data_IF_277425208708
#
_entry.id   IF_277425208708
#
_cell.length_a   1.000
_cell.length_b   1.000
_cell.length_c   1.000
_cell.angle_alpha   90.00
_cell.angle_beta   90.00
_cell.angle_gamma   90.00
#
_symmetry.space_group_name_H-M   'P 1'
#
loop_
_entity.id
_entity.type
_entity.pdbx_description
1 polymer ?
#
# COMPACT_ATOMS: atom_id res chain seq x y z
N UNK A 1 1.04 20.47 -0.79
CA UNK A 1 0.39 19.75 -0.62
C UNK A 1 0.74 19.04 1.40
N UNK A 2 -0.30 18.81 1.77
CA UNK A 2 0.30 19.07 3.32
C UNK A 2 0.23 17.48 3.74
N UNK A 3 1.47 17.50 4.25
CA UNK A 3 1.68 15.85 4.01
C UNK A 3 1.04 15.39 5.94
N UNK A 4 1.23 14.32 5.94
CA UNK A 4 0.14 13.51 6.93
C UNK A 4 1.31 12.85 7.86
N UNK A 5 1.80 12.70 8.99
CA UNK A 5 2.61 12.00 9.71
C UNK A 5 1.85 10.53 9.60
N UNK A 6 2.85 9.38 10.19
CA UNK A 6 2.61 8.36 10.09
C UNK A 6 3.06 7.72 11.86
N UNK A 7 2.56 7.42 12.32
CA UNK A 7 2.01 6.53 13.92
C UNK A 7 2.50 7.63 14.68
N UNK A 8 3.36 7.56 15.27
CA UNK A 8 4.14 8.39 16.49
C UNK A 8 5.38 8.49 15.61
N UNK A 9 5.62 8.11 14.67
CA UNK A 9 7.10 8.62 14.39
C UNK A 9 7.48 9.99 13.31
N UNK A 10 8.72 10.23 13.18
CA UNK A 10 9.41 11.90 12.42
C UNK A 10 8.92 11.29 11.06
N UNK A 11 8.46 10.01 10.73
CA UNK A 11 8.10 10.20 8.97
C UNK A 11 6.74 10.94 8.47
N UNK A 12 6.94 11.07 7.46
CA UNK A 12 5.51 12.55 7.06
C UNK A 12 5.27 11.58 5.56
N UNK A 13 3.74 11.79 5.21
CA UNK A 13 3.54 11.11 3.60
C UNK A 13 3.41 11.85 3.07
N UNK A 14 3.22 12.33 2.11
CA UNK A 14 2.26 13.01 0.76
C UNK A 14 1.09 12.13 1.15
N UNK A 15 0.15 12.73 0.63
CA UNK A 15 -1.91 12.01 0.55
C UNK A 15 -1.70 11.17 0.06
N UNK A 16 -1.31 10.76 -0.58
CA UNK A 16 -0.71 9.19 -1.72
C UNK A 16 0.70 8.79 -1.40
N UNK A 17 0.29 7.58 -1.30
CA UNK A 17 1.93 6.70 -1.02
C UNK A 17 1.88 5.76 -2.59
N UNK A 18 2.96 5.81 -3.48
CA UNK A 18 2.95 5.17 -4.81
C UNK A 18 3.27 3.76 -4.57
N UNK A 19 2.50 2.45 -4.63
CA UNK A 19 2.63 1.34 -4.94
C UNK A 19 3.41 1.31 -6.19
N UNK A 20 4.84 0.86 -5.60
CA UNK A 20 5.95 -0.08 -6.14
C UNK A 20 5.57 -1.64 -7.09
N UNK A 21 4.82 -1.74 -6.59
CA UNK A 21 4.26 -3.18 -7.05
C UNK A 21 4.21 -3.76 -8.78
N UNK A 22 4.05 -2.37 -9.67
CA UNK A 22 4.26 -2.26 -10.87
C UNK A 22 5.57 -2.81 -11.22
N UNK A 23 6.50 -2.39 -10.70
CA UNK A 23 7.61 -1.78 -10.91
C UNK A 23 8.48 -3.45 -11.50
N UNK A 24 8.79 -3.80 -12.68
CA UNK A 24 9.34 -5.01 -13.11
C UNK A 24 8.40 -6.06 -13.59
N UNK A 25 7.24 -5.49 -13.28
CA UNK A 25 6.31 -6.03 -13.91
C UNK A 25 5.44 -5.31 -14.80
N UNK A 26 4.30 -4.31 -14.96
CA UNK A 26 3.64 -3.78 -16.23
C UNK A 26 4.27 -2.58 -16.40
N UNK A 27 5.38 -1.75 -15.70
CA UNK A 27 6.38 -1.12 -16.35
C UNK A 27 7.83 -1.71 -16.11
N UNK A 28 8.36 -1.54 -17.46
CA UNK A 28 10.16 -1.69 -16.98
C UNK A 28 11.20 -0.75 -16.03
N UNK A 29 12.46 -1.18 -16.24
CA UNK A 29 13.23 -0.09 -15.28
C UNK A 29 13.09 1.19 -15.59
N UNK A 30 13.15 1.58 -17.20
CA UNK A 30 13.07 2.50 -17.74
C UNK A 30 11.99 3.69 -17.77
N UNK A 31 10.70 2.86 -17.66
CA UNK A 31 9.76 3.55 -17.78
C UNK A 31 9.61 4.21 -15.89
N UNK A 32 9.89 2.78 -15.26
CA UNK A 32 9.93 3.01 -13.31
C UNK A 32 10.55 3.95 -13.03
N UNK A 33 11.67 4.55 -13.81
CA UNK A 33 12.59 5.40 -13.44
C UNK A 33 11.88 6.84 -13.39
N UNK A 34 11.14 6.99 -14.84
CA UNK A 34 10.76 8.15 -15.03
C UNK A 34 9.45 8.13 -14.68
N UNK A 35 8.49 7.36 -13.99
CA UNK A 35 7.58 7.52 -13.17
C UNK A 35 7.93 8.43 -11.82
N UNK A 36 8.84 7.73 -11.27
CA UNK A 36 9.39 8.00 -10.33
C UNK A 36 10.43 9.42 -10.20
N UNK A 37 11.05 10.22 -11.25
CA UNK A 37 11.47 11.35 -11.04
C UNK A 37 9.93 12.38 -11.05
N UNK A 38 8.76 12.12 -11.82
CA UNK A 38 7.44 13.07 -11.96
C UNK A 38 6.80 12.88 -10.35
N UNK A 39 6.83 11.89 -9.65
CA UNK A 39 6.71 11.68 -8.04
C UNK A 39 6.91 12.44 -7.62
N UNK A 40 8.21 12.27 -7.68
CA UNK A 40 8.98 13.64 -6.88
C UNK A 40 9.14 15.11 -7.17
N UNK A 41 9.17 15.22 -8.48
CA UNK A 41 8.45 16.81 -8.77
C UNK A 41 7.23 17.15 -8.64
N UNK A 42 6.03 15.76 -8.09
CA UNK A 42 5.21 16.22 -7.52
C UNK A 42 4.61 16.32 -5.59
N UNK A 43 5.67 16.14 -5.53
CA UNK A 43 5.96 16.04 -4.13
C UNK A 43 5.49 14.75 -3.34
N UNK A 44 5.55 13.71 -4.55
CA UNK A 44 4.92 12.59 -3.57
C UNK A 44 6.52 11.43 -3.80
N UNK A 45 6.61 11.40 -1.96
CA UNK A 45 8.26 11.27 -1.17
C UNK A 45 7.95 9.52 -1.01
N UNK A 46 7.03 8.97 -0.88
CA UNK A 46 7.17 7.72 -0.30
C UNK A 46 6.46 6.63 -1.12
N UNK A 47 7.49 5.72 -1.40
CA UNK A 47 7.59 4.59 -2.21
C UNK A 47 7.09 3.02 -1.79
N UNK A 48 6.45 2.44 -1.74
CA UNK A 48 5.76 1.09 -1.22
C UNK A 48 6.02 -0.03 -1.80
N UNK A 49 6.93 -0.70 -1.42
CA UNK A 49 7.31 -2.51 -2.22
C UNK A 49 6.96 -3.32 -1.00
N UNK A 50 7.68 -4.84 -1.64
CA UNK A 50 7.91 -5.78 -0.68
C UNK A 50 9.13 -6.34 -1.15
N UNK A 51 9.73 -7.54 -0.43
CA UNK A 51 10.18 -8.70 -0.61
C UNK A 51 10.11 -8.95 -1.89
N UNK A 52 8.98 -9.52 -1.90
CA UNK A 52 8.03 -10.80 -2.60
C UNK A 52 7.47 -9.99 -3.96
N UNK A 53 7.82 -8.95 -4.24
CA UNK A 53 7.16 -8.17 -5.54
C UNK A 53 8.39 -7.89 -6.84
N UNK A 54 8.10 -8.59 -7.42
CA UNK A 54 6.73 -8.99 -8.22
C UNK A 54 6.84 -10.27 -8.71
N UNK A 55 7.28 -11.48 -8.57
CA UNK A 55 7.19 -12.97 -8.12
C UNK A 55 6.07 -13.39 -9.39
N UNK A 56 5.00 -12.62 -9.51
CA UNK A 56 3.63 -13.58 -9.83
C UNK A 56 4.04 -13.06 -11.70
N UNK A 57 5.00 -12.43 -12.14
CA UNK A 57 5.09 -11.93 -13.28
C UNK A 57 6.32 -12.90 -14.02
N UNK A 58 6.27 -13.80 -15.27
CA UNK A 58 6.65 -14.23 -15.87
C UNK A 58 8.40 -14.30 -16.02
N UNK A 59 9.40 -14.80 -15.54
CA UNK A 59 10.29 -14.57 -15.09
C UNK A 59 11.29 -13.88 -14.53
N UNK A 60 10.06 -13.66 -13.56
CA UNK A 60 10.95 -12.89 -11.70
C UNK A 60 10.65 -14.14 -10.74
N UNK A 61 11.15 -13.51 -9.93
CA UNK A 61 11.05 -14.24 -8.29
C UNK A 61 10.69 -13.70 -7.24
N UNK A 62 10.80 -12.71 -7.31
CA UNK A 62 10.43 -11.35 -6.19
C UNK A 62 11.72 -10.74 -5.84
N UNK A 63 11.53 -9.32 -5.64
CA UNK A 63 12.71 -8.50 -5.07
C UNK A 63 12.82 -7.64 -6.47
N UNK A 64 12.17 -7.59 -7.68
CA UNK A 64 12.28 -7.07 -8.55
C UNK A 64 12.11 -5.57 -8.39
N UNK A 65 10.90 -5.31 -7.61
CA UNK A 65 10.79 -3.89 -7.11
C UNK A 65 11.44 -3.11 -6.68
N UNK A 66 12.29 -3.68 -5.41
CA UNK A 66 12.84 -3.07 -4.29
C UNK A 66 14.41 -3.12 -5.22
N UNK A 67 14.46 -3.96 -6.39
CA UNK A 67 15.59 -3.80 -7.08
C UNK A 67 16.02 -2.47 -7.75
N UNK A 68 14.91 -2.71 -8.79
CA UNK A 68 14.60 -1.63 -9.56
C UNK A 68 14.40 0.02 -8.29
N UNK A 69 14.18 0.21 -7.51
CA UNK A 69 14.19 1.66 -6.38
C UNK A 69 15.47 1.55 -6.13
N UNK A 70 15.86 0.66 -6.20
CA UNK A 70 17.57 0.50 -5.18
C UNK A 70 18.30 1.51 -6.59
N UNK A 71 18.36 0.34 -7.56
CA UNK A 71 19.11 1.25 -8.59
C UNK A 71 18.94 2.69 -9.24
N UNK A 72 17.41 2.94 -8.82
CA UNK A 72 17.42 4.17 -8.72
C UNK A 72 17.95 5.67 -8.02
N UNK A 73 17.24 5.19 -6.80
CA UNK A 73 17.86 5.77 -5.50
C UNK A 73 19.78 6.07 -6.30
N UNK A 74 20.04 4.80 -6.39
CA UNK A 74 21.81 5.04 -6.59
C UNK A 74 22.31 5.92 -7.87
N UNK A 75 21.56 5.75 -9.02
CA UNK A 75 21.95 6.44 -10.29
C UNK A 75 21.63 8.00 -9.71
N UNK A 76 20.34 8.31 -9.00
CA UNK A 76 20.15 9.61 -8.61
C UNK A 76 20.84 10.50 -7.87
N UNK A 77 21.41 9.37 -6.43
CA UNK A 77 22.01 9.93 -5.72
C UNK A 77 21.20 10.60 -4.56
N UNK A 78 19.79 10.09 -4.84
CA UNK A 78 18.57 10.56 -3.89
C UNK A 78 17.95 10.06 -2.54
N UNK A 79 18.51 9.26 -2.21
CA UNK A 79 18.02 8.44 -1.42
C UNK A 79 17.07 9.41 -0.12
N UNK A 80 18.00 10.53 0.57
CA UNK A 80 17.25 11.64 1.41
C UNK A 80 15.92 12.18 0.85
N UNK A 81 15.78 11.93 -0.19
CA UNK A 81 14.43 12.81 -0.75
C UNK A 81 13.24 11.46 -0.85
N UNK A 82 13.64 10.31 -0.35
CA UNK A 82 12.76 9.10 -0.80
C UNK A 82 12.52 8.54 0.96
N UNK A 83 10.90 7.87 0.93
CA UNK A 83 10.91 7.48 2.20
C UNK A 83 10.52 6.06 1.75
N UNK A 84 11.11 4.71 2.16
CA UNK A 84 11.41 3.78 1.67
C UNK A 84 10.38 2.47 2.49
N UNK A 85 9.33 2.32 1.88
CA UNK A 85 8.53 0.83 2.53
C UNK A 85 9.03 -0.55 1.79
N UNK A 86 9.07 -1.33 2.81
CA UNK A 86 8.96 -2.34 2.15
C UNK A 86 8.69 -3.48 3.63
N UNK A 87 8.48 -4.62 2.62
CA UNK A 87 7.52 -5.95 3.53
C UNK A 87 8.49 -7.49 3.55
N UNK A 88 8.03 -8.10 4.76
CA UNK A 88 8.77 -9.18 4.41
C UNK A 88 7.69 -10.30 4.72
N UNK A 89 7.18 -11.52 4.87
CA UNK A 89 6.85 -12.88 5.50
C UNK A 89 6.08 -12.95 4.52
N UNK A 90 5.72 -12.80 3.04
CA UNK A 90 4.63 -13.25 2.16
C UNK A 90 6.15 -14.44 1.89
N UNK A 91 5.40 -15.56 1.20
CA UNK A 91 6.21 -16.12 0.60
C UNK A 91 6.92 -15.99 -0.79
N UNK A 92 8.19 -16.17 -0.54
CA UNK A 92 8.73 -15.74 -2.10
C UNK A 92 8.61 -17.37 -3.19
N UNK A 93 8.15 -18.61 -2.65
CA UNK A 93 7.60 -19.41 -4.00
C UNK A 93 6.30 -19.09 -4.12
N UNK A 94 5.62 -19.11 -5.19
CA UNK A 94 4.39 -19.16 -5.38
C UNK A 94 3.69 -20.55 -4.94
N UNK A 95 2.42 -20.15 -4.16
CA UNK A 95 2.20 -21.08 -3.00
C UNK A 95 2.66 -21.58 -1.77
N UNK A 96 3.79 -21.09 -1.53
CA UNK A 96 4.48 -21.43 -0.25
C UNK A 96 3.47 -21.00 0.72
N UNK A 97 4.71 -21.43 1.90
CA UNK A 97 4.74 -20.77 3.21
C UNK A 97 4.74 -19.51 3.20
N UNK A 98 3.91 -19.04 3.99
CA UNK A 98 4.47 -17.37 4.74
C UNK A 98 5.54 -17.76 6.33
N UNK A 99 6.20 -16.78 6.28
CA UNK A 99 7.34 -17.25 7.35
C UNK A 99 7.62 -15.72 8.30
N UNK A 100 7.66 -15.35 9.22
CA UNK A 100 7.57 -14.12 9.84
C UNK A 100 8.54 -14.34 11.24
N UNK A 101 9.01 -15.97 11.51
CA UNK A 101 10.17 -16.32 12.03
C UNK A 101 10.93 -15.15 12.35
N UNK A 102 11.72 -14.84 13.26
CA UNK A 102 12.74 -14.17 13.94
C UNK A 102 14.26 -14.35 12.89
N UNK A 103 14.42 -15.65 12.56
CA UNK A 103 15.63 -15.70 11.42
C UNK A 103 15.51 -15.55 10.40
N UNK A 104 14.08 -15.73 10.04
CA UNK A 104 13.84 -15.02 8.33
C UNK A 104 13.19 -13.89 8.38
N UNK A 105 13.08 -12.74 9.12
CA UNK A 105 12.86 -11.56 8.88
C UNK A 105 14.16 -10.68 9.06
N UNK A 106 14.76 -11.40 9.94
CA UNK A 106 16.88 -10.73 10.06
C UNK A 106 17.29 -11.53 8.85
N UNK A 107 17.25 -12.59 8.00
CA UNK A 107 17.75 -12.77 6.69
C UNK A 107 17.31 -11.59 5.58
N UNK A 108 15.68 -11.45 5.81
CA UNK A 108 15.06 -11.22 4.42
C UNK A 108 15.70 -9.55 4.83
N UNK A 109 15.87 -9.19 5.62
CA UNK A 109 16.13 -7.62 5.57
C UNK A 109 17.43 -7.42 4.86
N UNK A 110 18.14 -8.12 4.98
CA UNK A 110 19.78 -7.68 4.41
C UNK A 110 19.66 -8.09 2.82
N UNK A 111 18.80 -9.21 2.33
CA UNK A 111 18.58 -9.45 1.20
C UNK A 111 17.81 -8.38 0.08
N UNK A 112 16.89 -7.52 1.14
CA UNK A 112 16.19 -6.47 0.94
C UNK A 112 16.83 -5.21 0.43
N UNK A 113 17.94 -4.71 1.67
CA UNK A 113 18.72 -3.96 1.61
C UNK A 113 19.55 -3.84 0.54
N UNK A 114 20.53 -5.13 0.42
CA UNK A 114 21.26 -5.56 -0.80
C UNK A 114 20.45 -4.98 -1.85
N UNK A 115 19.42 -5.42 -2.25
CA UNK A 115 18.23 -5.06 -3.30
C UNK A 115 18.13 -3.85 -3.58
N UNK A 116 17.59 -2.92 -2.61
CA UNK A 116 17.76 -1.65 -2.36
C UNK A 116 18.92 -0.86 -2.37
N UNK A 117 19.96 -1.00 -2.20
CA UNK A 117 21.05 -0.96 -2.16
C UNK A 117 21.49 0.61 -1.16
N UNK A 118 21.24 0.28 -0.21
CA UNK A 118 21.06 1.34 1.00
C UNK A 118 21.09 0.85 2.48
N UNK A 119 21.20 1.23 3.61
CA UNK A 119 21.96 1.34 4.60
C UNK A 119 20.75 0.71 5.68
N UNK A 120 19.59 1.92 5.42
CA UNK A 120 18.41 1.48 6.12
C UNK A 120 17.08 1.51 5.30
N UNK A 121 16.04 0.76 6.33
CA UNK A 121 14.45 0.78 5.68
C UNK A 121 13.79 1.91 6.66
N UNK A 122 13.01 2.48 5.73
CA UNK A 122 12.18 3.84 6.52
C UNK A 122 11.24 3.06 7.61
N UNK A 123 10.38 2.60 6.77
CA UNK A 123 9.16 1.19 7.63
C UNK A 123 9.21 0.51 7.05
N UNK A 124 9.69 -0.75 7.43
CA UNK A 124 9.07 -2.51 7.50
C UNK A 124 8.40 -3.08 8.11
N UNK A 125 7.67 -3.58 6.91
CA UNK A 125 6.29 -4.22 7.63
C UNK A 125 6.14 -5.71 7.79
N UNK A 126 5.43 -5.99 8.69
CA UNK A 126 5.16 -7.31 8.39
C UNK A 126 3.77 -7.69 7.56
N UNK A 127 4.12 -8.49 6.33
CA UNK A 127 3.66 -8.70 5.05
C UNK A 127 2.15 -9.59 5.47
N UNK A 128 2.40 -10.43 6.59
CA UNK A 128 1.02 -11.33 6.02
C UNK A 128 1.65 -12.10 7.89
N UNK A 129 0.57 -12.52 8.79
CA UNK A 129 0.77 -13.80 9.55
C UNK A 129 1.11 -14.71 9.04
N UNK A 130 2.05 -15.67 9.49
CA UNK A 130 2.04 -17.21 9.44
C UNK A 130 1.63 -18.21 10.55
N UNK A 131 0.73 -17.56 11.01
CA UNK A 131 -0.31 -18.21 12.23
C UNK A 131 0.20 -19.29 13.19
N UNK A 132 1.87 -18.88 13.32
CA UNK A 132 2.38 -20.30 13.99
C UNK A 132 3.61 -19.20 14.72
N UNK A 133 4.50 -18.38 14.38
CA UNK A 133 5.39 -17.54 15.13
C UNK A 133 4.34 -16.59 16.21
N UNK A 134 5.35 -16.83 17.48
CA UNK A 134 4.58 -15.91 18.78
C UNK A 134 4.78 -14.83 18.10
N UNK A 135 3.62 -13.98 18.62
CA UNK A 135 4.19 -12.31 18.10
C UNK A 135 5.04 -11.17 18.88
N UNK A 136 5.62 -12.06 20.15
CA UNK A 136 7.34 -11.50 20.51
C UNK A 136 8.39 -11.89 19.42
N UNK A 137 7.80 -13.03 18.96
CA UNK A 137 9.47 -13.20 18.71
C UNK A 137 9.80 -12.77 17.12
N UNK A 138 8.55 -12.14 16.36
CA UNK A 138 8.46 -11.48 15.16
C UNK A 138 9.28 -9.96 15.84
N UNK A 139 8.31 -9.54 16.81
CA UNK A 139 8.54 -7.64 17.49
C UNK A 139 10.56 -7.87 17.85
N UNK A 140 10.51 -8.91 18.17
CA UNK A 140 12.31 -9.32 19.08
C UNK A 140 12.97 -8.92 17.79
N UNK A 141 12.83 -9.53 16.53
CA UNK A 141 13.31 -9.57 15.59
C UNK A 141 13.25 -8.31 15.17
N UNK A 142 12.45 -7.53 14.98
CA UNK A 142 12.19 -5.98 14.78
C UNK A 142 13.14 -5.18 15.70
N UNK A 143 13.01 -5.11 16.96
CA UNK A 143 14.04 -4.54 17.95
C UNK A 143 15.16 -4.90 17.27
N UNK A 144 16.01 -5.95 16.87
CA UNK A 144 17.14 -5.87 16.61
C UNK A 144 17.61 -5.09 15.13
N UNK A 145 16.44 -5.50 15.03
CA UNK A 145 17.05 -4.57 13.56
C UNK A 145 16.73 -3.02 13.30
N UNK A 146 16.08 -2.41 14.78
CA UNK A 146 16.15 -0.87 14.91
C UNK A 146 17.08 -0.54 15.26
N UNK A 147 17.69 -1.48 16.38
CA UNK A 147 18.92 -1.18 17.43
C UNK A 147 19.93 -1.15 16.38
N UNK A 148 20.28 -2.16 15.34
CA UNK A 148 21.16 -1.79 14.11
C UNK A 148 20.92 -0.83 13.09
N UNK A 149 20.19 0.40 13.42
CA UNK A 149 19.62 0.82 12.56
C UNK A 149 19.68 0.71 10.95
N UNK A 150 19.17 -0.74 10.79
CA UNK A 150 18.61 -1.13 9.53
C UNK A 150 17.10 -1.08 9.28
N UNK A 151 16.24 -0.74 10.02
CA UNK A 151 15.02 -0.18 10.32
C UNK A 151 14.83 0.90 11.02
N UNK A 152 13.71 1.97 10.91
CA UNK A 152 13.43 2.73 11.51
C UNK A 152 12.53 3.04 12.65
N UNK A 153 11.03 2.32 11.41
CA UNK A 153 10.05 2.18 12.22
C UNK A 153 9.38 0.78 11.70
N UNK A 154 8.49 0.20 12.08
CA UNK A 154 7.80 -1.07 11.66
C UNK A 154 5.91 -0.53 11.59
N UNK A 155 5.82 -1.40 10.56
CA UNK A 155 4.17 -1.59 10.54
C UNK A 155 3.89 -2.82 10.07
N UNK A 156 2.52 -3.48 10.34
CA UNK A 156 1.89 -4.65 10.27
C UNK A 156 1.03 -4.46 8.52
N UNK A 157 0.28 -5.40 7.88
CA UNK A 157 -0.30 -5.54 7.17
C UNK A 157 -0.90 -7.34 6.74
N UNK A 158 -2.47 -7.31 6.67
CA UNK A 158 -3.00 -8.37 6.97
C UNK A 158 -3.37 -9.19 7.98
N UNK A 159 -3.00 -9.11 9.30
CA UNK A 159 -3.17 -9.56 10.57
C UNK A 159 -4.75 -9.62 10.54
N UNK A 160 -4.88 -10.35 11.54
CA UNK A 160 -5.82 -10.48 11.66
C UNK A 160 -6.91 -9.25 13.06
N UNK A 161 -7.41 -9.42 13.54
CA UNK A 161 -7.81 -8.10 14.97
C UNK A 161 -6.99 -9.07 15.83
N UNK A 162 -7.29 -9.99 15.90
CA UNK A 162 -6.56 -10.75 17.48
C UNK A 162 -4.93 -10.65 17.36
N UNK A 163 -4.85 -10.91 16.05
CA UNK A 163 -2.94 -10.87 16.10
C UNK A 163 -2.20 -9.44 16.02
N UNK A 164 -3.22 -9.07 15.62
CA UNK A 164 -2.92 -7.36 15.15
C UNK A 164 -2.64 -6.99 16.98
N UNK A 165 -4.16 -7.25 18.20
CA UNK A 165 -4.01 -6.99 19.07
C UNK A 165 -3.05 -7.48 20.44
N UNK A 166 -2.77 -8.67 19.67
CA UNK A 166 -1.87 -9.52 20.72
C UNK A 166 -0.18 -8.58 20.72
N UNK A 167 -0.11 -8.68 19.20
CA UNK A 167 0.77 -7.46 18.87
C UNK A 167 1.37 -6.29 19.54
N UNK A 168 0.15 -5.72 19.92
CA UNK A 168 0.54 -4.78 20.54
C UNK A 168 0.58 -4.70 21.70
N UNK A 169 -0.09 -5.64 22.34
CA UNK A 169 -0.15 -5.89 24.02
C UNK A 169 1.38 -6.40 24.10
N UNK A 170 2.00 -7.10 23.18
CA UNK A 170 3.11 -7.78 23.47
C UNK A 170 4.06 -6.87 23.34
N UNK A 171 4.19 -5.90 22.32
CA UNK A 171 4.73 -4.71 22.35
C UNK A 171 5.08 -3.60 23.73
N UNK A 172 3.82 -3.19 24.56
CA UNK A 172 3.41 -2.74 25.55
C UNK A 172 4.32 -3.93 26.82
N UNK A 173 3.67 -4.95 27.03
CA UNK A 173 4.33 -5.79 28.15
C UNK A 173 5.46 -6.50 28.05
N UNK A 174 6.26 -6.35 27.27
CA UNK A 174 7.66 -6.54 27.47
C UNK A 174 8.34 -5.43 27.10
N UNK A 175 8.13 -4.35 26.18
CA UNK A 175 8.86 -3.12 26.12
C UNK A 175 9.66 -3.65 24.85
N UNK A 176 8.90 -4.23 23.92
CA UNK A 176 9.38 -4.30 22.72
C UNK A 176 8.76 -2.92 21.50
N UNK A 177 9.34 -2.91 20.17
CA UNK A 177 8.80 -2.44 19.53
C UNK A 177 7.26 -2.16 18.95
N UNK A 178 6.99 -0.99 18.65
CA UNK A 178 5.60 -1.22 18.55
C UNK A 178 5.24 -1.14 17.23
N UNK A 179 4.39 -1.25 16.01
CA UNK A 179 3.93 -1.33 14.74
C UNK A 179 3.08 0.04 14.76
N UNK A 180 3.28 0.89 14.34
CA UNK A 180 2.87 2.42 13.88
C UNK A 180 2.31 2.50 13.16
N UNK A 181 2.15 1.89 11.44
CA UNK A 181 1.41 1.82 10.72
C UNK A 181 0.46 0.23 10.40
N UNK A 182 -0.57 0.29 10.32
CA UNK A 182 -1.69 -0.59 9.28
C UNK A 182 -1.49 -0.54 7.96
N UNK A 183 -1.49 -1.48 7.26
CA UNK A 183 -1.91 -1.79 6.02
C UNK A 183 -2.82 -2.62 5.25
N UNK A 184 -3.96 -2.32 5.33
CA UNK A 184 -4.92 -2.93 4.84
C UNK A 184 -5.41 -3.12 3.24
N UNK A 185 -6.27 -3.75 2.64
CA UNK A 185 -7.00 -3.92 1.41
C UNK A 185 -8.44 -2.48 1.83
N UNK A 186 -8.24 -1.91 1.47
CA UNK A 186 -9.29 -1.07 1.76
C UNK A 186 -10.02 -0.36 0.04
N UNK A 187 -11.40 -0.13 -0.59
CA UNK A 187 -11.41 0.72 -1.60
C UNK A 187 -13.16 0.43 -1.62
N UNK A 188 -13.42 1.57 -2.75
CA UNK A 188 -15.59 1.42 -3.01
C UNK A 188 -15.52 -0.02 -2.85
N UNK A 189 -15.15 -1.04 -3.86
CA UNK A 189 -15.22 -2.54 -3.71
C UNK A 189 -15.03 -3.13 -2.15
N UNK A 190 -13.82 -2.62 -1.68
CA UNK A 190 -13.72 -3.71 -0.49
C UNK A 190 -13.13 -3.15 0.80
N UNK A 191 -14.44 -2.85 2.11
CA UNK A 191 -14.72 -2.19 3.05
C UNK A 191 -14.29 -2.92 4.50
N UNK A 192 -15.02 -4.27 4.26
CA UNK A 192 -15.13 -4.79 5.12
C UNK A 192 -13.32 -5.40 5.89
N UNK A 193 -12.23 -5.32 4.88
CA UNK A 193 -11.32 -5.96 5.54
C UNK A 193 -10.83 -4.48 6.65
N UNK A 194 -11.07 -3.29 6.69
CA UNK A 194 -10.55 -2.11 7.04
C UNK A 194 -11.60 -2.06 8.15
N UNK A 195 -12.92 -1.29 7.58
CA UNK A 195 -14.27 -0.93 8.56
C UNK A 195 -14.77 -1.81 9.47
N UNK A 196 -14.96 -1.15 11.15
CA UNK A 196 -15.37 -2.30 11.76
C UNK A 196 -13.91 -2.16 12.98
N UNK A 197 -13.63 -3.60 13.31
CA UNK A 197 -12.50 -3.86 14.12
C UNK A 197 -11.22 -3.90 14.31
N UNK A 198 -10.77 -3.63 13.11
CA UNK A 198 -9.44 -3.67 12.55
C UNK A 198 -9.47 -1.73 12.68
N UNK A 199 -10.30 -0.86 12.17
CA UNK A 199 -10.34 0.86 12.23
C UNK A 199 -10.53 1.38 13.93
N UNK A 200 -11.08 0.52 14.53
CA UNK A 200 -11.32 0.66 16.23
C UNK A 200 -9.80 0.16 16.55
N UNK A 201 -8.94 -1.13 16.68
CA UNK A 201 -7.45 -1.13 16.75
C UNK A 201 -6.85 0.09 16.42
N UNK A 202 -7.00 0.16 15.30
CA UNK A 202 -6.35 1.35 14.87
C UNK A 202 -6.14 2.67 15.53
N UNK A 203 -7.22 3.54 15.38
CA UNK A 203 -7.94 4.61 16.13
C UNK A 203 -7.31 4.28 17.63
N UNK A 204 -7.66 3.77 18.04
CA UNK A 204 -7.69 3.34 19.92
C UNK A 204 -5.94 3.49 20.19
N UNK A 205 -5.06 2.54 19.36
CA UNK A 205 -4.01 2.63 19.57
C UNK A 205 -3.18 3.13 18.57
N UNK A 206 -3.56 4.37 18.37
CA UNK A 206 -2.76 5.64 16.87
C UNK A 206 -2.06 5.29 15.73
N UNK A 207 -2.93 4.20 15.28
CA UNK A 207 -1.97 3.68 14.65
C UNK A 207 -2.34 4.38 12.90
N UNK A 208 -1.43 4.92 11.97
CA UNK A 208 -1.75 5.20 11.02
C UNK A 208 -2.35 4.12 10.08
N UNK A 209 -2.84 4.48 8.84
CA UNK A 209 -3.71 3.67 8.02
C UNK A 209 -2.93 4.19 6.53
N UNK A 210 -2.57 3.22 5.75
CA UNK A 210 -1.84 3.43 4.40
C UNK A 210 -2.29 1.79 3.70
N UNK A 211 -3.38 2.46 2.64
CA UNK A 211 -4.64 0.86 2.64
C UNK A 211 -4.34 0.85 0.82
N UNK A 212 -3.93 -0.68 0.86
CA UNK A 212 -3.27 -0.81 -0.64
C UNK A 212 -5.14 -0.86 -1.28
N UNK A 213 -4.65 -1.59 -2.32
CA UNK A 213 -6.01 -1.75 -3.62
C UNK A 213 -7.01 -1.06 -3.65
N UNK A 214 -6.24 0.56 -3.70
CA UNK A 214 -7.13 1.66 -3.47
C UNK A 214 -8.03 2.27 -4.91
N UNK A 215 -7.62 1.61 -5.89
CA UNK A 215 -8.70 1.49 -7.19
C UNK A 215 -8.96 0.46 -7.56
N UNK A 216 -8.62 -1.11 -6.58
CA UNK A 216 -9.52 -2.10 -6.91
C UNK A 216 -8.85 -2.92 -8.45
N UNK A 217 -7.39 -2.87 -9.10
CA UNK A 217 -6.79 -3.06 -9.95
C UNK A 217 -7.34 -2.57 -11.20
N UNK A 218 -7.90 -1.09 -10.77
CA UNK A 218 -7.80 -0.02 -12.29
C UNK A 218 -9.89 -0.42 -12.43
N UNK A 219 -10.03 -1.14 -11.72
CA UNK A 219 -11.96 -1.10 -11.99
C UNK A 219 -12.70 0.11 -11.55
N UNK A 220 -11.95 1.29 -10.41
CA UNK A 220 -12.39 2.02 -10.37
C UNK A 220 -12.35 3.44 -11.43
N UNK A 221 -11.20 3.01 -12.04
CA UNK A 221 -11.16 4.17 -13.14
C UNK A 221 -12.06 4.25 -14.30
N UNK A 222 -13.48 3.48 -13.84
CA UNK A 222 -14.24 3.32 -15.16
C UNK A 222 -13.52 2.86 -16.75
N UNK A 223 -12.15 2.65 -16.56
CA UNK A 223 -12.07 1.93 -18.03
C UNK A 223 -12.42 0.13 -18.38
N UNK A 224 -13.02 -0.29 -17.24
CA UNK A 224 -13.61 -1.66 -17.72
C UNK A 224 -14.83 -1.54 -17.56
N UNK A 225 -15.95 -1.45 -18.34
CA UNK A 225 -17.44 -1.05 -17.73
C UNK A 225 -18.37 -2.25 -17.77
N UNK A 226 -17.92 -3.21 -18.58
CA UNK A 226 -18.55 -4.54 -18.93
C UNK A 226 -17.33 -5.85 -18.65
N UNK A 227 -18.03 -7.16 -18.49
CA UNK A 227 -16.95 -8.05 -18.13
C UNK A 227 -16.50 -8.40 -19.40
N UNK A 228 -16.71 -8.40 -20.52
CA UNK A 228 -16.03 -8.91 -21.54
C UNK A 228 -14.83 -7.70 -22.37
N UNK A 229 -14.48 -6.60 -21.57
CA UNK A 229 -13.37 -5.54 -21.20
C UNK A 229 -12.08 -6.07 -20.82
N UNK A 230 -12.19 -7.30 -19.91
CA UNK A 230 -11.18 -7.99 -18.72
C UNK A 230 -10.83 -9.38 -19.76
N UNK A 231 -12.14 -9.67 -20.22
CA UNK A 231 -11.79 -11.62 -20.71
C UNK A 231 -10.75 -11.63 -21.30
N UNK A 232 -9.40 -12.32 -20.99
CA UNK A 232 -8.48 -13.17 -21.57
C UNK A 232 -7.20 -12.00 -21.12
N UNK A 233 -7.65 -10.85 -20.54
CA UNK A 233 -6.75 -10.41 -19.63
C UNK A 233 -5.98 -10.65 -18.68
N UNK A 234 -4.55 -10.33 -18.04
CA UNK A 234 -4.21 -10.53 -16.90
C UNK A 234 -5.26 -9.93 -15.36
N UNK A 235 -5.98 -9.36 -15.69
CA UNK A 235 -6.75 -8.30 -14.51
C UNK A 235 -8.12 -9.33 -14.53
N UNK A 236 -8.59 -10.07 -15.46
CA UNK A 236 -9.80 -10.83 -15.48
C UNK A 236 -10.09 -11.33 -13.73
N UNK A 237 -9.27 -12.24 -13.16
CA UNK A 237 -8.84 -12.97 -12.30
C UNK A 237 -9.24 -11.97 -10.96
N UNK A 238 -9.00 -10.83 -10.81
CA UNK A 238 -9.34 -9.56 -10.07
C UNK A 238 -10.35 -8.88 -10.45
N UNK A 239 -11.32 -8.80 -11.14
CA UNK A 239 -11.81 -8.00 -11.58
C UNK A 239 -13.71 -8.54 -12.14
N UNK A 240 -13.61 -9.93 -12.41
CA UNK A 240 -14.41 -10.14 -12.71
C UNK A 240 -16.38 -10.56 -11.75
N UNK A 241 -15.81 -10.49 -10.83
CA UNK A 241 -17.32 -10.20 -9.20
C UNK A 241 -17.47 -8.87 -9.59
N UNK A 242 -16.47 -7.93 -9.66
CA UNK A 242 -17.09 -6.50 -9.50
C UNK A 242 -17.92 -5.39 -10.58
N UNK A 243 -18.46 -6.35 -11.99
CA UNK A 243 -19.70 -6.21 -12.71
C UNK A 243 -20.99 -6.41 -12.54
N UNK A 244 -20.94 -6.76 -11.26
CA UNK A 244 -22.73 -6.58 -10.83
C UNK A 244 -23.40 -5.29 -10.49
N UNK A 245 -24.38 -5.40 -9.79
CA UNK A 245 -25.27 -4.60 -9.56
C UNK A 245 -24.66 -3.04 -8.76
N UNK A 246 -23.83 -3.47 -8.29
CA UNK A 246 -23.11 -2.81 -6.75
C UNK A 246 -21.99 -2.31 -7.73
N UNK A 247 -21.10 -3.33 -8.32
CA UNK A 247 -20.10 -2.50 -8.85
C UNK A 247 -20.84 -1.39 -10.33
N UNK A 248 -21.89 -1.81 -11.31
CA UNK A 248 -21.56 -1.03 -11.87
C UNK A 248 -22.64 0.31 -11.10
N UNK A 249 -23.52 0.45 -10.31
CA UNK A 249 -23.62 1.36 -9.31
C UNK A 249 -22.56 2.50 -9.56
N UNK A 250 -21.43 1.77 -8.08
CA UNK A 250 -20.04 2.34 -7.83
C UNK A 250 -19.77 3.46 -9.17
N UNK A 251 -19.35 2.54 -10.45
CA UNK A 251 -18.63 3.14 -11.59
C UNK A 251 -19.85 4.28 -11.90
N UNK A 252 -21.09 4.05 -12.13
CA UNK A 252 -22.17 5.38 -12.29
C UNK A 252 -21.96 6.61 -11.43
N UNK A 253 -21.90 6.60 -10.31
CA UNK A 253 -21.50 7.20 -9.34
C UNK A 253 -20.28 8.05 -9.34
N UNK A 254 -19.20 7.23 -9.81
CA UNK A 254 -17.81 8.29 -9.62
C UNK A 254 -17.78 8.83 -10.89
N UNK A 255 -18.60 8.32 -12.04
CA UNK A 255 -18.40 9.10 -13.31
C UNK A 255 -19.54 10.47 -13.30
N UNK A 256 -20.25 10.55 -12.66
CA UNK A 256 -21.41 11.46 -12.49
C UNK A 256 -20.32 12.74 -11.82
N UNK A 257 -19.99 12.21 -10.77
CA UNK A 257 -19.10 13.38 -9.52
C UNK A 257 -18.10 13.44 -10.34
N UNK A 258 -17.41 12.42 -10.99
CA UNK A 258 -16.11 12.90 -11.68
C UNK A 258 -15.80 14.19 -13.11
N UNK A 259 -17.30 14.01 -13.53
CA UNK A 259 -17.82 14.83 -14.40
C UNK A 259 -18.21 16.11 -13.85
N UNK A 260 -18.20 16.33 -12.70
CA UNK A 260 -18.47 17.82 -12.05
C UNK A 260 -17.74 18.78 -11.60
N UNK A 261 -16.76 17.96 -11.32
CA UNK A 261 -14.97 18.34 -11.09
C UNK A 261 -14.56 18.86 -12.35
N UNK A 262 -15.02 18.03 -13.44
CA UNK A 262 -13.70 17.97 -14.57
C UNK A 262 -12.24 16.97 -14.10
N UNK A 263 -12.68 16.08 -13.41
CA UNK A 263 -11.35 15.44 -13.08
C UNK A 263 -11.68 13.37 -13.18
N UNK A 264 -10.51 12.60 -13.31
CA UNK A 264 -10.59 11.56 -13.44
C UNK A 264 -11.69 10.74 -12.29
N UNK A 265 -12.41 9.69 -12.54
CA UNK A 265 -13.19 8.69 -11.78
C UNK A 265 -11.95 7.99 -10.64
N UNK A 266 -10.62 8.02 -11.27
CA UNK A 266 -9.34 7.39 -10.41
C UNK A 266 -8.96 8.48 -8.94
N UNK A 267 -9.28 9.92 -9.47
CA UNK A 267 -9.14 11.06 -8.34
C UNK A 267 -10.09 10.98 -7.40
N UNK A 268 -12.00 10.73 -7.99
CA UNK A 268 -12.60 10.83 -6.95
C UNK A 268 -12.47 9.07 -6.36
N UNK A 269 -12.36 8.18 -6.46
CA UNK A 269 -11.70 6.97 -5.76
C UNK A 269 -10.92 6.83 -4.89
N UNK A 270 -9.94 7.66 -5.21
CA UNK A 270 -9.02 7.84 -4.23
C UNK A 270 -9.12 9.20 -3.26
N UNK A 271 -9.58 10.41 -3.78
CA UNK A 271 -9.85 11.57 -2.41
C UNK A 271 -11.39 10.80 -2.01
N UNK A 272 -12.27 10.05 -1.94
CA UNK A 272 -13.00 9.49 -1.10
C UNK A 272 -12.26 8.40 0.07
N UNK A 273 -11.23 7.53 -0.32
CA UNK A 273 -10.33 6.92 0.55
C UNK A 273 -9.90 7.76 1.83
N UNK A 274 -9.24 9.07 1.13
CA UNK A 274 -8.79 10.13 1.55
C UNK A 274 -9.34 10.89 2.75
N UNK A 275 -10.72 10.18 2.48
CA UNK A 275 -11.56 11.61 3.44
C UNK A 275 -12.39 10.48 4.37
N UNK A 276 -11.99 9.30 4.11
CA UNK A 276 -12.47 8.23 5.10
C UNK A 276 -11.73 8.26 6.71
N UNK A 277 -12.59 8.20 7.96
CA UNK A 277 -11.89 8.51 9.03
C UNK A 277 -11.73 7.40 8.68
N UNK A 278 -9.48 7.85 9.64
CA UNK A 278 -9.18 7.02 10.28
C UNK A 278 -7.92 6.46 9.23
N UNK A 279 -7.78 6.87 7.52
CA UNK A 279 -6.83 6.38 6.98
C UNK A 279 -6.41 7.57 6.49
N UNK A 280 -4.97 7.73 7.10
CA UNK A 280 -3.55 8.38 6.53
C UNK A 280 -3.46 8.54 5.10
N UNK A 281 -3.16 8.11 4.11
CA UNK A 281 -3.20 8.03 3.05
C UNK A 281 -3.30 6.84 1.81
N UNK A 282 -4.05 6.27 1.41
CA UNK A 282 -3.92 5.33 0.09
C UNK A 282 -2.71 5.49 -0.73
N UNK A 283 -2.53 4.18 -0.59
CA UNK A 283 -1.19 3.39 -1.65
C UNK A 283 -1.98 2.83 -3.13
N UNK A 284 -1.75 4.41 -3.97
CA UNK A 284 -1.88 3.61 -5.58
C UNK A 284 -0.41 4.06 -6.61
N UNK A 285 -0.76 2.69 -7.47
CA UNK A 285 0.19 2.56 -8.85
C UNK A 285 -0.13 3.58 -10.15
N UNK A 286 0.76 3.97 -10.63
CA UNK A 286 0.98 4.03 -11.78
C UNK A 286 1.20 3.57 -12.89
N UNK A 287 1.35 3.41 -14.45
CA UNK A 287 2.21 2.53 -15.40
C UNK A 287 2.15 3.56 -16.59
N UNK A 288 1.44 4.94 -15.86
CA UNK A 288 2.12 5.49 -17.34
C UNK A 288 1.72 6.71 -16.43
N UNK A 289 2.61 8.18 -17.11
CA UNK A 289 2.35 9.08 -16.73
C UNK A 289 0.97 10.03 -16.47
N UNK A 290 0.19 9.78 -17.41
CA UNK A 290 -1.02 10.42 -17.33
C UNK A 290 -1.69 9.71 -16.21
N UNK A 291 -1.93 8.81 -15.91
CA UNK A 291 -2.31 8.42 -14.12
C UNK A 291 -1.57 9.23 -13.30
N UNK A 292 -0.80 9.49 -13.24
CA UNK A 292 -0.20 10.37 -12.19
C UNK A 292 -1.14 11.74 -11.95
N UNK A 293 -1.54 11.51 -13.26
CA UNK A 293 -2.32 13.42 -12.82
C UNK A 293 -3.52 13.29 -12.11
N UNK A 294 -4.39 12.02 -11.94
CA UNK A 294 -5.26 11.61 -11.50
C UNK A 294 -4.59 11.78 -9.52
N UNK A 295 -3.22 11.67 -9.34
CA UNK A 295 -3.53 11.68 -7.54
C UNK A 295 -3.05 13.39 -7.47
N UNK A 296 -2.59 14.08 -8.32
CA UNK A 296 -3.12 15.48 -8.41
C UNK A 296 -4.62 16.21 -7.67
N UNK A 297 -5.25 15.45 -8.66
CA UNK A 297 -6.98 16.09 -9.05
C UNK A 297 -7.00 15.14 -7.55
N UNK A 298 -7.12 14.10 -7.26
CA UNK A 298 -7.48 14.06 -5.94
C UNK A 298 -6.68 14.98 -4.22
N UNK A 299 -6.15 14.97 -4.60
CA UNK A 299 -5.19 15.94 -3.78
C UNK A 299 -5.95 17.81 -3.89
N UNK A 300 -5.98 17.97 -4.92
CA UNK A 300 -6.45 19.27 -5.04
C UNK A 300 -8.23 19.63 -4.92
N UNK A 301 -8.93 18.48 -5.17
CA UNK A 301 -10.56 18.47 -4.74
C UNK A 301 -10.47 17.70 -3.11
N UNK A 302 -12.12 18.38 -3.10
CA UNK A 302 -12.80 17.66 -1.95
C UNK A 302 -14.05 17.42 -2.24
N UNK A 303 -14.66 15.89 -1.73
CA UNK A 303 -15.84 15.49 -1.95
C UNK A 303 -16.84 15.95 -0.89
N UNK A 304 -18.30 16.43 -1.47
CA UNK A 304 -19.00 16.62 -0.45
C UNK A 304 -19.39 15.83 0.43
N UNK A 305 -19.92 16.18 1.32
CA UNK A 305 -20.63 15.20 2.24
C UNK A 305 -21.65 14.34 1.69
N UNK A 306 -22.56 15.24 0.81
CA UNK A 306 -23.56 14.35 0.10
C UNK A 306 -23.06 13.32 -1.36
N UNK A 307 -22.01 13.35 -1.88
CA UNK A 307 -21.01 12.82 -2.40
C UNK A 307 -20.58 11.70 -2.11
N UNK A 308 -19.78 11.87 -0.50
CA UNK A 308 -19.22 10.95 0.23
C UNK A 308 -20.65 9.65 0.27
N UNK A 309 -21.77 10.43 1.13
CA UNK A 309 -22.53 9.42 1.40
C UNK A 309 -23.20 8.82 0.23
N UNK A 310 -23.65 9.42 -1.00
CA UNK A 310 -23.55 8.61 -2.45
C UNK A 310 -23.01 7.64 -1.86
N UNK A 311 -21.26 7.61 -2.55
CA UNK A 311 -20.43 7.14 -2.61
C UNK A 311 -20.61 5.91 -1.78
N UNK A 312 -20.59 6.03 -0.19
CA UNK A 312 -20.74 5.15 0.89
C UNK A 312 -22.42 4.13 0.46
N UNK A 313 -22.91 4.48 0.20
CA UNK A 313 -24.63 3.93 -0.44
C UNK A 313 -24.21 3.03 -1.06
N UNK A 314 -23.72 3.15 -2.21
CA UNK A 314 -23.95 2.72 -2.99
C UNK A 314 -22.84 1.34 -3.55
N UNK A 315 -21.52 1.30 -2.25
CA UNK A 315 -20.31 1.24 -2.16
C UNK A 315 -20.96 -0.11 -0.61
N UNK A 316 -21.88 0.01 -0.37
CA UNK A 316 -22.28 -1.08 0.81
C UNK A 316 -21.81 -2.54 0.69
N UNK A 317 -21.43 -3.21 1.10
CA UNK A 317 -22.45 -4.58 1.01
C UNK A 317 -23.43 -5.05 1.76
#
# INVERSE_FOLDING_TARGET
MEKKQLGQTDLYTAPIVFGGNVFGWTVNEKESFELMDQLLDMGFNMIDSADVYSRWADGNSGGESESIIGKYIKRRGNRHKITITTKVGSSMQQGGDKNISKNHILKAVEDSLTRLQTDHIDLYFTHWDDDKTPVEETLEAYEKLIDQGKVRYIGASNLSPERLKASLQAASESNLPKYEVFQPEYSLMVRDKFEGEIQEICKKNNLSVTSYFSLASGFLTGKYSEEKDIKGTKREQFLKDYFDQRGKNVLKSLKDISANYNISQAAVALRWIMQRPGITAPIASATKSEHLKSFEEAVDNELTTEEMDRLNEVSKK
#
